data_IF_928969311189
#
_entry.id   IF_928969311189
#
_cell.length_a   1.000
_cell.length_b   1.000
_cell.length_c   1.000
_cell.angle_alpha   90.00
_cell.angle_beta   90.00
_cell.angle_gamma   90.00
#
_symmetry.space_group_name_H-M   'P 1'
#
loop_
_entity.id
_entity.type
_entity.pdbx_description
1 polymer ?
#
# COMPACT_ATOMS: atom_id res chain seq x y z
N UNK A 1 24.83 15.18 -6.63
CA UNK A 1 23.30 15.21 -7.18
C UNK A 1 22.67 13.56 -6.60
N UNK A 2 21.91 12.99 -5.92
CA UNK A 2 21.19 11.67 -5.77
C UNK A 2 20.00 12.11 -4.53
N UNK A 3 20.02 13.19 -3.96
CA UNK A 3 18.91 13.58 -2.89
C UNK A 3 17.83 14.19 -3.40
N UNK A 4 17.52 14.13 -4.90
CA UNK A 4 16.43 14.61 -5.15
C UNK A 4 15.45 13.56 -6.09
N UNK A 5 16.08 11.90 -6.03
CA UNK A 5 15.22 10.88 -6.78
C UNK A 5 14.62 9.77 -5.83
N UNK A 6 15.54 9.97 -4.28
CA UNK A 6 14.80 8.78 -3.08
C UNK A 6 13.54 9.80 -2.82
N UNK A 7 13.16 10.72 -2.89
CA UNK A 7 12.19 11.93 -2.71
C UNK A 7 11.01 11.55 -3.74
N UNK A 8 11.04 11.05 -4.75
CA UNK A 8 10.54 10.89 -6.09
C UNK A 8 9.72 9.42 -5.96
N UNK A 9 10.37 8.50 -5.69
CA UNK A 9 9.27 7.14 -5.93
C UNK A 9 7.78 7.24 -5.51
N UNK A 10 7.70 7.59 -4.56
CA UNK A 10 5.89 8.47 -4.46
C UNK A 10 4.94 8.64 -5.43
N UNK A 11 5.56 10.00 -5.84
CA UNK A 11 5.57 10.61 -6.46
C UNK A 11 4.32 9.86 -7.89
N UNK A 12 5.25 8.74 -8.56
CA UNK A 12 4.47 7.64 -9.41
C UNK A 12 2.82 7.07 -8.99
N UNK A 13 3.29 6.73 -7.51
CA UNK A 13 2.35 6.32 -6.71
C UNK A 13 0.91 6.60 -6.37
N UNK A 14 0.98 8.10 -6.86
CA UNK A 14 -0.32 9.19 -7.01
C UNK A 14 -1.17 8.93 -7.82
N UNK A 15 -0.41 8.28 -8.58
CA UNK A 15 -1.33 7.75 -9.84
C UNK A 15 -1.78 6.45 -9.12
N UNK A 16 -3.36 6.10 -9.06
CA UNK A 16 -4.46 4.51 -8.66
C UNK A 16 -3.65 3.61 -9.34
N UNK A 17 -3.76 3.80 -10.95
CA UNK A 17 -3.29 2.82 -11.36
C UNK A 17 -1.73 2.09 -10.88
N UNK A 18 -0.85 2.79 -10.93
CA UNK A 18 0.70 3.09 -10.19
C UNK A 18 0.55 1.65 -8.43
N UNK A 19 -0.16 2.53 -7.56
CA UNK A 19 -0.43 2.06 -6.37
C UNK A 19 -1.52 0.70 -6.64
N UNK A 20 -2.03 0.68 -7.60
CA UNK A 20 -3.00 -0.58 -7.33
C UNK A 20 -1.73 -1.84 -8.14
N UNK A 21 -1.36 -1.78 -9.03
CA UNK A 21 -0.03 -2.48 -9.36
C UNK A 21 0.87 -2.62 -8.37
N UNK A 22 1.36 -1.99 -7.53
CA UNK A 22 2.06 -2.22 -6.48
C UNK A 22 1.94 -2.87 -5.15
N UNK A 23 0.38 -2.23 -5.20
CA UNK A 23 0.11 -3.04 -3.98
C UNK A 23 -0.29 -4.49 -4.38
N UNK A 24 -0.75 -5.43 -5.45
CA UNK A 24 -0.62 -6.43 -6.31
C UNK A 24 0.38 -7.17 -6.00
N UNK A 25 1.44 -6.40 -6.78
CA UNK A 25 2.83 -7.20 -6.82
C UNK A 25 3.44 -7.38 -5.62
N UNK A 26 3.06 -6.05 -4.19
CA UNK A 26 3.64 -6.62 -2.94
C UNK A 26 2.52 -7.60 -2.02
N UNK A 27 1.19 -8.07 -2.38
CA UNK A 27 0.71 -8.84 -2.14
C UNK A 27 1.28 -10.34 -2.97
N UNK A 28 1.44 -10.61 -4.31
CA UNK A 28 2.16 -11.60 -4.83
C UNK A 28 3.59 -11.81 -4.20
N UNK A 29 4.25 -11.02 -3.39
CA UNK A 29 5.15 -11.49 -2.99
C UNK A 29 5.40 -12.38 -1.74
N UNK A 30 3.76 -12.28 -1.12
CA UNK A 30 4.12 -13.22 0.05
C UNK A 30 4.54 -12.41 1.44
N UNK A 31 4.93 -11.31 1.43
CA UNK A 31 5.33 -10.41 2.19
C UNK A 31 4.79 -9.48 3.18
N UNK A 32 3.71 -10.36 4.21
CA UNK A 32 3.12 -9.29 4.91
C UNK A 32 3.53 -8.79 5.89
N UNK A 33 4.78 -9.10 6.32
CA UNK A 33 5.57 -7.94 7.01
C UNK A 33 6.08 -6.78 6.46
N UNK A 34 6.32 -6.65 5.11
CA UNK A 34 6.88 -5.99 4.11
C UNK A 34 5.68 -5.05 3.58
N UNK A 35 4.28 -5.61 3.16
CA UNK A 35 2.91 -5.41 3.00
C UNK A 35 2.60 -3.97 3.69
N UNK A 36 2.78 -4.80 5.44
CA UNK A 36 2.37 -3.81 6.42
C UNK A 36 2.83 -2.60 6.68
N UNK A 37 4.28 -2.37 6.58
CA UNK A 37 5.30 -1.41 6.71
C UNK A 37 5.27 -0.46 5.30
N UNK A 38 5.32 -0.99 4.30
CA UNK A 38 5.07 -0.10 3.18
C UNK A 38 3.45 0.57 3.55
N UNK A 39 2.62 -0.51 3.28
CA UNK A 39 1.73 0.24 3.75
C UNK A 39 0.80 1.07 4.60
N UNK A 40 1.47 1.62 5.41
CA UNK A 40 1.50 2.01 7.17
C UNK A 40 2.35 3.24 6.22
N UNK A 41 3.67 3.17 5.95
CA UNK A 41 4.27 4.25 5.41
C UNK A 41 3.23 5.33 3.89
N UNK A 42 2.82 4.53 3.25
CA UNK A 42 1.97 5.15 2.21
C UNK A 42 0.55 5.72 2.91
N UNK A 43 0.25 5.13 4.06
CA UNK A 43 -1.17 5.83 4.27
C UNK A 43 -0.34 7.23 5.49
N UNK A 44 0.51 6.60 5.65
CA UNK A 44 1.16 8.34 6.46
C UNK A 44 1.51 9.57 5.60
N UNK A 45 1.44 9.31 4.76
CA UNK A 45 1.09 10.25 3.78
C UNK A 45 -0.20 10.41 3.16
N UNK A 46 -0.70 12.01 3.69
CA UNK A 46 -2.34 12.66 3.93
C UNK A 46 -2.20 12.40 2.21
N UNK A 47 -1.73 12.61 1.30
CA UNK A 47 -2.60 13.05 0.16
C UNK A 47 -2.13 11.09 -0.19
N UNK A 48 -1.43 10.58 -0.41
CA UNK A 48 -1.89 9.23 -0.37
C UNK A 48 -3.05 8.28 -0.03
N UNK A 49 -3.27 8.48 1.73
CA UNK A 49 -3.93 7.59 2.09
C UNK A 49 -5.44 8.08 1.51
N UNK A 50 -5.68 8.87 0.96
CA UNK A 50 -6.79 9.25 0.23
C UNK A 50 -7.04 8.49 -1.19
N UNK A 51 -5.98 8.17 -1.80
CA UNK A 51 -5.93 7.00 -2.59
C UNK A 51 -6.22 5.66 -2.49
N UNK A 52 -5.28 5.14 -1.56
CA UNK A 52 -5.16 3.91 -1.24
C UNK A 52 -6.48 3.30 0.02
N UNK A 53 -6.83 4.45 0.91
CA UNK A 53 -7.96 3.67 1.63
C UNK A 53 -9.11 3.32 0.84
N UNK A 54 -9.48 4.19 -0.62
CA UNK A 54 -10.91 3.64 -1.56
C UNK A 54 -10.37 2.48 -1.84
N UNK A 55 -8.99 2.04 -2.40
CA UNK A 55 -8.75 1.16 -3.16
C UNK A 55 -8.25 -0.39 -1.82
N UNK A 56 -8.41 -0.15 -0.74
CA UNK A 56 -8.66 -1.07 0.18
C UNK A 56 -10.22 -1.61 -0.13
N UNK A 57 -11.10 -0.84 -0.16
CA UNK A 57 -12.90 -0.95 -0.31
C UNK A 57 -12.97 -1.82 -1.75
N UNK A 58 -11.96 -1.24 -2.86
CA UNK A 58 -12.62 -1.73 -3.78
C UNK A 58 -11.28 -3.46 -4.46
N UNK A 59 -10.90 -3.90 -3.93
CA UNK A 59 -10.14 -4.82 -3.68
C UNK A 59 -9.97 -5.53 -5.04
N UNK A 60 -9.70 -4.95 -6.03
CA UNK A 60 -9.76 -5.65 -7.24
C UNK A 60 -8.91 -7.16 -7.78
N UNK A 61 -8.07 -7.04 -6.74
CA UNK A 61 -7.32 -8.45 -6.46
C UNK A 61 -7.47 -9.53 -5.62
N UNK A 62 -7.96 -10.82 -5.91
CA UNK A 62 -7.84 -11.65 -4.86
C UNK A 62 -6.68 -11.94 -4.06
N UNK A 63 -5.34 -11.55 -4.20
CA UNK A 63 -3.74 -11.27 -3.74
C UNK A 63 -4.10 -10.14 -2.48
N UNK A 64 -4.80 -8.94 -3.37
CA UNK A 64 -4.70 -8.05 -2.97
C UNK A 64 -5.71 -8.10 -1.65
N UNK A 65 -6.98 -8.92 -1.84
CA UNK A 65 -7.47 -8.29 -0.96
C UNK A 65 -7.22 -9.85 0.56
N UNK A 66 -6.88 -10.57 0.50
CA UNK A 66 -6.39 -11.25 1.19
C UNK A 66 -5.51 -10.79 2.17
N UNK A 67 -4.34 -10.07 1.77
CA UNK A 67 -3.05 -9.38 2.27
C UNK A 67 -3.77 -7.92 3.23
N UNK A 68 -4.94 -7.33 1.87
CA UNK A 68 -5.92 -6.70 3.02
C UNK A 68 -6.37 -6.92 4.76
N UNK A 69 -7.10 -8.23 4.04
CA UNK A 69 -7.92 -9.31 4.83
C UNK A 69 -6.53 -8.75 6.45
N UNK A 70 -5.81 -9.24 6.16
CA UNK A 70 -4.58 -10.22 6.79
C UNK A 70 -3.90 -8.56 7.85
N UNK A 71 -3.91 -7.33 7.45
CA UNK A 71 -3.40 -6.26 7.27
C UNK A 71 -4.58 -5.74 8.35
N UNK A 72 -6.25 -5.69 8.01
CA UNK A 72 -6.93 -5.46 9.20
C UNK A 72 -6.93 -6.10 10.21
N UNK A 73 -6.40 -7.53 10.36
CA UNK A 73 -6.95 -8.43 11.38
C UNK A 73 -6.12 -7.76 12.74
N UNK A 74 -4.51 -7.21 12.04
CA UNK A 74 -2.94 -7.10 12.77
C UNK A 74 -3.22 -5.42 13.33
N UNK A 75 -3.61 -5.16 12.54
CA UNK A 75 -4.12 -3.50 12.94
C UNK A 75 -5.62 -3.58 14.05
N UNK A 76 -6.32 -4.20 13.71
CA UNK A 76 -7.82 -4.03 14.70
C UNK A 76 -7.27 -5.07 16.05
N UNK A 77 -6.27 -5.71 16.16
CA UNK A 77 -5.32 -6.56 17.50
C UNK A 77 -4.31 -6.09 18.58
N UNK A 78 -4.55 -4.39 18.42
CA UNK A 78 -3.72 -3.50 18.81
C UNK A 78 -4.03 -2.01 18.97
N UNK A 79 -5.30 -2.35 19.61
CA UNK A 79 -5.97 -1.32 20.28
C UNK A 79 -6.33 -1.64 21.48
#
# INVERSE_FOLDING_TARGET
MLIAIAGRCWTPLQQQAIAEQFLIRLAETNNQNLFNQLFADLVMLPKLRIIILPMLHQAPSKALAEALLTLQAQTKGKQ
#
